data_IF_031841668734
#
_entry.id   IF_031841668734
#
_cell.length_a   1.000
_cell.length_b   1.000
_cell.length_c   1.000
_cell.angle_alpha   90.00
_cell.angle_beta   90.00
_cell.angle_gamma   90.00
#
_symmetry.space_group_name_H-M   'P 1'
#
loop_
_entity.id
_entity.type
_entity.pdbx_description
1 polymer ?
#
# COMPACT_ATOMS: atom_id res chain seq x y z
N UNK A 1 -0.44 12.08 -9.98
CA UNK A 1 -0.33 11.21 -9.10
C UNK A 1 -1.08 10.10 -8.74
N UNK A 2 -2.22 10.52 -9.20
CA UNK A 2 -3.27 9.46 -9.39
C UNK A 2 -3.17 8.25 -10.32
N UNK A 3 -2.26 8.46 -11.25
CA UNK A 3 -1.66 7.48 -12.17
C UNK A 3 -0.64 6.49 -11.53
N UNK A 4 0.18 7.49 -10.47
CA UNK A 4 1.20 6.14 -9.81
C UNK A 4 0.67 5.29 -9.03
N UNK A 5 -0.71 5.89 -8.52
CA UNK A 5 -1.41 5.49 -7.15
C UNK A 5 -2.15 3.95 -7.91
N UNK A 6 -2.62 4.52 -9.13
CA UNK A 6 -3.46 3.59 -9.60
C UNK A 6 -2.32 2.30 -10.34
N UNK A 7 -1.51 2.19 -10.69
CA UNK A 7 -0.64 1.34 -11.43
C UNK A 7 0.37 1.10 -10.84
N UNK A 8 1.20 2.00 -9.57
CA UNK A 8 2.14 1.02 -9.40
C UNK A 8 2.41 1.03 -7.95
N UNK A 9 1.98 2.11 -6.92
CA UNK A 9 1.63 1.88 -5.48
C UNK A 9 0.71 0.68 -5.31
N UNK A 10 -1.04 1.36 -5.43
CA UNK A 10 -2.17 0.05 -5.12
C UNK A 10 -2.17 -1.30 -5.72
N UNK A 11 -1.52 -1.28 -6.96
CA UNK A 11 -1.26 -2.85 -7.22
C UNK A 11 -0.01 -3.53 -6.31
N UNK A 12 0.83 -3.56 -6.24
CA UNK A 12 1.78 -3.72 -5.05
C UNK A 12 1.40 -4.13 -3.51
N UNK A 13 0.73 -2.52 -3.08
CA UNK A 13 0.29 -2.84 -1.62
C UNK A 13 -0.88 -4.18 -1.39
N UNK A 14 -1.65 -3.89 -2.63
CA UNK A 14 -2.35 -5.13 -2.46
C UNK A 14 -2.09 -6.82 -2.28
N UNK A 15 -0.50 -6.82 -3.50
CA UNK A 15 0.04 -7.84 -3.81
C UNK A 15 0.48 -8.40 -2.04
N UNK A 16 0.77 -7.76 -1.72
CA UNK A 16 1.39 -7.48 -0.88
C UNK A 16 0.30 -8.28 0.64
N UNK A 17 -0.55 -7.37 0.44
CA UNK A 17 -1.99 -7.36 1.62
C UNK A 17 -2.54 -8.62 1.89
N UNK A 18 -2.61 -9.53 0.24
CA UNK A 18 -3.39 -10.42 -0.22
C UNK A 18 -2.45 -11.63 0.37
N UNK A 19 -1.65 -11.44 0.37
CA UNK A 19 -0.44 -12.75 0.43
C UNK A 19 -0.59 -13.14 1.67
N UNK A 20 -1.34 -12.83 3.04
CA UNK A 20 -1.20 -13.82 3.92
C UNK A 20 -2.72 -13.48 4.36
N UNK A 21 -3.09 -14.34 5.33
CA UNK A 21 -4.47 -13.74 6.23
C UNK A 21 -5.30 -14.98 6.34
N UNK A 22 -7.06 -14.34 6.03
CA UNK A 22 -8.26 -15.21 6.05
C UNK A 22 -9.12 -14.85 5.29
N UNK A 23 -9.79 -15.86 4.64
CA UNK A 23 -10.82 -16.14 4.27
C UNK A 23 -11.87 -16.24 4.60
N UNK A 24 -12.74 -15.79 5.32
CA UNK A 24 -14.19 -16.21 5.56
C UNK A 24 -15.65 -15.62 5.05
N UNK A 25 -16.15 -16.90 4.70
CA UNK A 25 -17.65 -16.94 3.56
C UNK A 25 -18.12 -18.06 3.85
N UNK A 26 -19.37 -18.12 3.23
CA UNK A 26 -20.38 -19.08 3.53
C UNK A 26 -19.77 -20.24 3.52
N UNK A 27 -18.93 -20.45 2.34
CA UNK A 27 -18.42 -22.06 2.40
C UNK A 27 -17.14 -22.15 3.74
N UNK A 28 -16.56 -21.27 4.46
CA UNK A 28 -16.11 -21.61 5.84
C UNK A 28 -15.01 -20.58 6.00
N UNK A 29 -13.48 -20.87 6.24
CA UNK A 29 -12.13 -20.17 6.28
C UNK A 29 -11.15 -20.98 5.32
N UNK A 30 -10.60 -20.09 4.62
CA UNK A 30 -9.22 -19.95 4.33
C UNK A 30 -8.26 -19.39 4.43
N UNK A 31 -7.20 -20.09 4.89
CA UNK A 31 -6.07 -19.07 5.00
C UNK A 31 -5.15 -18.59 3.35
N UNK A 32 -4.77 -17.48 3.75
CA UNK A 32 -3.91 -17.25 2.91
C UNK A 32 -2.29 -17.53 3.07
N UNK A 33 -1.78 -17.34 2.11
CA UNK A 33 -0.36 -17.65 1.84
C UNK A 33 0.81 -18.21 1.18
N UNK A 34 1.82 -17.27 0.53
CA UNK A 34 2.55 -18.05 -0.44
C UNK A 34 2.95 -19.00 -0.03
N UNK A 35 2.61 -20.18 -0.98
CA UNK A 35 2.85 -21.30 -0.74
C UNK A 35 3.87 -22.18 -1.98
N UNK A 36 4.65 -21.08 -2.35
CA UNK A 36 5.74 -21.27 -3.72
C UNK A 36 6.79 -20.36 -3.24
N UNK A 37 8.17 -20.50 -4.21
CA UNK A 37 9.13 -19.65 -3.90
C UNK A 37 8.81 -18.79 -5.05
N UNK A 38 7.99 -19.00 -6.08
CA UNK A 38 7.65 -17.61 -6.45
C UNK A 38 6.51 -16.94 -6.27
N UNK A 39 5.67 -17.27 -5.39
CA UNK A 39 4.73 -16.45 -4.71
C UNK A 39 5.60 -15.74 -3.57
N UNK A 40 6.55 -16.52 -2.80
CA UNK A 40 7.13 -15.56 -2.00
C UNK A 40 8.03 -14.16 -2.68
N UNK A 41 8.89 -14.84 -3.68
CA UNK A 41 9.10 -13.55 -4.59
C UNK A 41 8.73 -12.75 -4.63
N UNK A 42 6.78 -13.14 -5.33
CA UNK A 42 6.41 -11.97 -6.30
C UNK A 42 5.60 -11.10 -4.43
N UNK A 43 5.70 -11.18 -3.03
CA UNK A 43 5.47 -10.56 -2.54
C UNK A 43 6.74 -9.78 -1.79
N UNK A 44 7.67 -9.98 -2.18
CA UNK A 44 9.69 -9.61 -1.86
C UNK A 44 9.02 -8.41 -3.10
N UNK A 45 9.06 -8.78 -4.27
CA UNK A 45 8.70 -7.99 -5.37
C UNK A 45 7.70 -6.72 -5.02
N UNK A 46 7.05 -7.32 -4.85
CA UNK A 46 5.87 -6.08 -3.77
C UNK A 46 6.30 -5.21 -2.97
N UNK A 47 7.17 -5.32 -2.02
CA UNK A 47 7.54 -5.22 -0.66
C UNK A 47 8.75 -3.57 -1.59
N UNK A 48 9.48 -4.16 -2.63
CA UNK A 48 10.33 -3.37 -3.15
C UNK A 48 10.17 -2.30 -3.83
N UNK A 49 8.75 -2.21 -4.56
CA UNK A 49 7.83 -1.62 -5.36
C UNK A 49 7.47 -0.57 -4.33
N UNK A 50 6.88 -1.06 -3.30
CA UNK A 50 6.03 -0.15 -2.20
C UNK A 50 7.40 0.64 -1.74
N UNK A 51 8.34 0.28 -1.31
CA UNK A 51 9.57 0.95 -0.74
C UNK A 51 10.14 1.96 -1.44
N UNK A 52 10.00 1.91 -3.04
CA UNK A 52 10.50 2.83 -4.09
C UNK A 52 9.47 3.47 -4.54
N UNK A 53 8.22 3.34 -4.09
CA UNK A 53 7.45 4.12 -4.52
C UNK A 53 7.24 5.57 -3.28
N UNK A 54 7.71 5.12 -2.22
CA UNK A 54 8.12 6.36 -1.42
C UNK A 54 8.97 7.14 -1.51
N UNK A 55 9.91 7.01 -2.28
CA UNK A 55 11.19 8.04 -2.84
C UNK A 55 10.43 8.41 -4.04
N UNK A 56 9.69 7.74 -5.27
CA UNK A 56 9.07 8.51 -5.90
C UNK A 56 8.16 9.64 -5.78
N UNK A 57 7.14 9.49 -4.77
CA UNK A 57 6.64 10.05 -4.21
C UNK A 57 7.37 11.81 -3.39
N UNK A 58 8.77 11.56 -3.36
CA UNK A 58 9.79 12.85 -2.66
C UNK A 58 10.48 13.40 -3.45
N UNK A 59 9.85 13.37 -4.74
CA UNK A 59 10.50 13.59 -6.07
C UNK A 59 10.20 14.66 -6.18
N UNK A 60 11.29 16.12 -6.94
CA UNK A 60 10.58 17.36 -7.10
C UNK A 60 9.74 16.95 -8.34
N UNK A 61 8.66 17.65 -8.58
CA UNK A 61 7.37 18.12 -9.21
C UNK A 61 6.38 17.37 -8.95
N UNK A 62 6.71 16.24 -7.95
CA UNK A 62 5.93 14.97 -7.41
C UNK A 62 5.32 15.82 -6.05
N UNK A 63 6.17 15.82 -4.73
CA UNK A 63 5.74 16.31 -3.81
C UNK A 63 5.20 17.35 -3.71
N UNK A 64 4.01 17.35 -2.52
CA UNK A 64 3.21 18.62 -2.74
C UNK A 64 3.99 19.49 -2.03
N UNK A 65 4.73 19.34 -0.86
CA UNK A 65 5.05 19.93 0.38
C UNK A 65 6.42 19.31 0.31
N UNK A 66 7.08 19.88 1.53
CA UNK A 66 8.47 19.76 2.03
C UNK A 66 8.39 19.56 3.43
N UNK A 67 6.95 19.59 4.24
CA UNK A 67 6.74 18.84 5.27
C UNK A 67 5.83 17.50 5.62
N UNK A 68 4.71 17.20 5.78
CA UNK A 68 4.21 15.85 6.00
C UNK A 68 4.33 14.72 4.97
N UNK A 69 3.79 16.09 3.68
CA UNK A 69 4.32 15.11 2.74
C UNK A 69 5.67 13.83 2.72
N UNK A 70 6.59 14.94 2.79
CA UNK A 70 7.89 14.21 3.12
C UNK A 70 7.97 13.16 3.99
N UNK A 71 7.78 13.60 5.59
CA UNK A 71 7.64 12.61 6.82
C UNK A 71 7.08 11.46 6.03
N UNK A 72 5.77 11.56 5.39
CA UNK A 72 4.85 10.58 5.55
C UNK A 72 5.62 9.46 4.10
N UNK A 73 6.20 10.05 3.50
CA UNK A 73 6.56 9.33 2.04
C UNK A 73 7.82 8.54 2.67
N UNK A 74 8.48 8.90 3.19
CA UNK A 74 9.99 8.14 4.36
C UNK A 74 9.41 7.53 5.53
N UNK A 75 8.17 7.46 6.03
CA UNK A 75 7.48 6.55 6.73
C UNK A 75 7.04 4.82 5.85
N UNK A 76 6.28 5.46 4.34
CA UNK A 76 6.61 4.63 3.47
C UNK A 76 7.88 3.64 3.24
N UNK A 77 8.28 4.66 2.79
CA UNK A 77 10.14 4.08 2.85
C UNK A 77 10.42 2.63 3.81
N UNK A 78 10.40 3.52 4.87
CA UNK A 78 10.55 2.54 6.22
C UNK A 78 9.85 1.26 6.15
N UNK A 79 8.36 1.50 6.44
CA UNK A 79 7.78 0.18 6.00
C UNK A 79 7.73 -0.96 4.78
N UNK A 80 8.15 -0.23 4.20
CA UNK A 80 8.45 -0.81 2.62
C UNK A 80 9.37 -1.92 3.01
N UNK A 81 10.57 -1.39 3.39
CA UNK A 81 12.16 -2.38 3.83
C UNK A 81 11.71 -2.84 5.07
N UNK A 82 10.95 -2.93 5.45
CA UNK A 82 10.48 -3.99 6.69
C UNK A 82 9.54 -4.77 6.23
N UNK A 83 8.55 -4.51 5.39
CA UNK A 83 8.19 -5.37 4.51
C UNK A 83 9.15 -6.39 3.63
N UNK A 84 10.16 -5.91 2.84
CA UNK A 84 11.13 -6.75 2.26
C UNK A 84 11.56 -7.65 3.04
N UNK A 85 12.27 -7.33 4.38
CA UNK A 85 12.66 -8.41 5.49
C UNK A 85 11.94 -9.36 6.18
N UNK A 86 10.81 -9.19 5.97
CA UNK A 86 9.69 -10.08 6.61
C UNK A 86 9.67 -11.14 5.28
N UNK A 87 9.51 -10.41 4.05
CA UNK A 87 9.35 -11.68 2.68
C UNK A 87 10.03 -12.19 2.38
N UNK A 88 11.87 -11.65 2.63
CA UNK A 88 12.66 -12.23 2.89
C UNK A 88 13.18 -13.36 3.56
N UNK A 89 12.21 -12.90 4.90
CA UNK A 89 12.61 -14.38 6.06
C UNK A 89 11.36 -15.48 5.75
N UNK A 90 10.33 -14.77 4.80
CA UNK A 90 9.44 -15.81 4.90
C UNK A 90 8.47 -15.77 6.25
N UNK A 91 8.48 -14.79 6.96
CA UNK A 91 7.50 -15.11 8.11
C UNK A 91 6.03 -14.61 7.81
N UNK A 92 5.02 -14.97 7.89
CA UNK A 92 3.84 -15.08 7.62
C UNK A 92 2.95 -14.02 8.21
N UNK A 93 3.62 -14.36 9.95
CA UNK A 93 3.23 -12.79 11.07
C UNK A 93 3.44 -12.27 10.63
N UNK A 94 4.77 -12.13 10.51
CA UNK A 94 5.41 -10.54 10.08
C UNK A 94 4.86 -9.48 8.89
N UNK A 95 4.49 -10.14 7.60
CA UNK A 95 3.89 -9.78 6.73
C UNK A 95 2.91 -9.50 7.21
N UNK A 96 2.08 -10.16 7.55
CA UNK A 96 0.58 -9.83 7.81
C UNK A 96 0.60 -8.51 8.80
N UNK A 97 1.50 -8.58 9.68
CA UNK A 97 1.77 -7.38 11.12
C UNK A 97 1.78 -5.93 10.05
N UNK A 98 3.19 -6.33 9.30
CA UNK A 98 3.84 -5.59 8.88
C UNK A 98 2.72 -4.23 7.49
N UNK A 99 2.09 -5.89 7.18
CA UNK A 99 0.73 -5.37 5.97
C UNK A 99 -0.57 -3.80 6.85
N UNK A 100 -0.27 -4.73 8.08
CA UNK A 100 -1.34 -3.36 8.42
C UNK A 100 -0.95 -2.54 8.92
N UNK A 101 0.67 -2.52 9.40
CA UNK A 101 1.51 -0.79 9.44
C UNK A 101 1.41 -0.10 7.82
N UNK A 102 1.68 -0.57 7.14
CA UNK A 102 1.71 -0.19 5.64
C UNK A 102 0.19 0.45 5.38
N UNK A 103 -1.02 0.01 5.73
CA UNK A 103 -2.36 0.04 5.52
C UNK A 103 -2.36 1.50 6.05
N UNK A 104 -2.37 1.34 7.32
CA UNK A 104 -2.03 2.88 8.20
C UNK A 104 -1.12 3.76 7.60
N UNK A 105 -0.14 3.79 7.23
CA UNK A 105 0.74 4.83 6.57
C UNK A 105 0.07 5.30 5.59
N UNK A 106 -0.59 4.21 4.40
CA UNK A 106 -1.47 4.75 3.50
C UNK A 106 -2.65 5.24 3.48
N UNK A 107 -2.77 5.22 4.89
CA UNK A 107 -4.57 5.83 5.20
C UNK A 107 -4.44 7.43 5.73
N UNK A 108 -2.84 6.65 6.29
CA UNK A 108 -2.81 8.33 6.95
C UNK A 108 -2.46 9.53 6.09
N UNK A 109 -1.79 9.54 4.73
CA UNK A 109 -1.15 9.93 3.97
C UNK A 109 -2.77 10.36 3.06
N UNK A 110 -3.53 10.05 2.99
CA UNK A 110 -4.77 9.69 2.40
C UNK A 110 -5.54 10.66 2.77
N UNK A 111 -5.63 10.48 4.14
CA UNK A 111 -6.39 11.30 4.86
C UNK A 111 -5.82 13.04 4.38
N UNK A 112 -4.63 13.07 4.77
CA UNK A 112 -4.53 14.98 4.51
C UNK A 112 -4.22 14.79 2.66
N UNK A 113 -3.92 14.41 2.46
CA UNK A 113 -4.11 14.51 0.60
C UNK A 113 -4.87 14.40 -0.34
N UNK A 114 -5.31 13.07 0.04
CA UNK A 114 -6.39 12.21 -0.85
C UNK A 114 -8.15 12.27 -0.27
N UNK A 115 -8.56 13.29 0.34
CA UNK A 115 -9.67 13.23 1.13
C UNK A 115 -10.80 13.11 0.21
N UNK A 116 -10.65 13.24 -1.48
CA UNK A 116 -11.98 13.34 -1.77
C UNK A 116 -11.69 12.17 -2.77
N UNK A 117 -11.09 11.39 -2.53
CA UNK A 117 -10.99 9.80 -3.14
C UNK A 117 -11.14 8.65 -1.94
N UNK A 118 -11.15 9.72 -0.97
CA UNK A 118 -11.62 8.65 0.45
C UNK A 118 -13.60 8.88 0.44
N UNK A 119 -14.00 9.79 -0.10
CA UNK A 119 -14.89 9.92 0.18
C UNK A 119 -16.07 8.93 -0.54
N UNK A 120 -17.02 8.50 -0.30
CA UNK A 120 -18.42 7.98 -1.00
C UNK A 120 -18.90 7.95 -2.30
N UNK A 121 -19.11 7.75 -2.67
CA UNK A 121 -18.78 7.76 -4.16
C UNK A 121 -20.20 8.50 -4.72
N UNK A 122 -21.23 8.65 -3.69
CA UNK A 122 -22.45 9.17 -3.79
C UNK A 122 -21.91 11.07 -3.81
N UNK A 123 -21.54 11.23 -2.92
CA UNK A 123 -20.78 12.47 -2.24
C UNK A 123 -19.98 12.99 -3.88
N UNK A 124 -19.55 12.24 -4.69
CA UNK A 124 -19.22 13.02 -5.77
C UNK A 124 -19.50 13.26 -6.81
N UNK A 125 -20.82 12.54 -6.69
CA UNK A 125 -21.78 12.31 -8.04
C UNK A 125 -22.07 13.53 -8.73
N UNK A 126 -22.31 14.26 -7.62
CA UNK A 126 -22.68 15.69 -8.17
C UNK A 126 -22.11 16.52 -9.07
N UNK A 127 -20.81 16.70 -8.34
CA UNK A 127 -19.90 17.29 -9.36
C UNK A 127 -18.93 17.03 -10.26
N UNK A 128 -18.82 17.57 -11.08
CA UNK A 128 -17.57 17.10 -12.19
C UNK A 128 -16.11 17.73 -11.75
N UNK A 129 -16.08 18.64 -11.00
CA UNK A 129 -14.90 19.02 -10.39
C UNK A 129 -14.42 18.72 -9.40
N UNK A 130 -15.24 17.94 -8.68
CA UNK A 130 -14.60 16.51 -7.92
C UNK A 130 -14.03 15.40 -8.48
N UNK A 131 -13.84 15.56 -9.33
CA UNK A 131 -13.18 14.30 -10.35
C UNK A 131 -11.73 14.34 -10.85
N UNK A 132 -11.25 15.40 -10.73
CA UNK A 132 -10.23 16.15 -10.99
C UNK A 132 -9.28 15.46 -9.68
#
# INVERSE_FOLDING_TARGET
MSELMAHVVEPNAQVFWRSVGWIIDAEGEQELRPESDEEWLAVENAAFVVAEAGNLLMMDGRALDDGSWMTMSRALVDIGRRAIAVAEERNEQGVFDVGAEMYFVCTQCHATYAVETLRPSDDRAPTAAEGS
#
